data_IF_649410527350
#
_entry.id   IF_649410527350
#
_cell.length_a   1.000
_cell.length_b   1.000
_cell.length_c   1.000
_cell.angle_alpha   90.00
_cell.angle_beta   90.00
_cell.angle_gamma   90.00
#
_symmetry.space_group_name_H-M   'P 1'
#
loop_
_entity.id
_entity.type
_entity.pdbx_description
1 polymer ?
#
# COMPACT_ATOMS: atom_id res chain seq x y z
N UNK A 1 27.03 -7.35 -16.32
CA UNK A 1 26.65 -6.64 -15.14
C UNK A 1 25.40 -6.49 -15.00
N UNK A 2 24.81 -6.44 -13.74
CA UNK A 2 23.06 -6.69 -13.17
C UNK A 2 22.36 -5.75 -14.10
N UNK A 3 21.06 -6.32 -14.33
CA UNK A 3 20.25 -5.09 -15.00
C UNK A 3 20.12 -4.00 -14.16
N UNK A 4 20.00 -4.19 -12.74
CA UNK A 4 19.37 -3.40 -11.79
C UNK A 4 20.85 -2.88 -11.07
N UNK A 5 20.81 -1.78 -10.42
CA UNK A 5 22.21 -1.49 -9.77
C UNK A 5 21.69 -0.57 -8.17
N UNK A 6 22.29 -0.68 -7.83
CA UNK A 6 22.43 0.35 -6.04
C UNK A 6 22.45 1.54 -5.86
N UNK A 7 22.19 2.61 -6.14
CA UNK A 7 22.62 3.61 -6.25
C UNK A 7 22.50 4.63 -5.10
N UNK A 8 23.24 5.67 -4.21
CA UNK A 8 22.88 6.48 -3.52
C UNK A 8 21.04 6.91 -3.53
N UNK A 9 20.85 6.98 -4.90
CA UNK A 9 19.18 7.51 -5.17
C UNK A 9 18.07 6.46 -5.63
N UNK A 10 18.83 5.33 -5.25
CA UNK A 10 17.67 3.84 -5.16
C UNK A 10 18.18 2.87 -6.18
N UNK A 11 17.37 2.12 -6.68
CA UNK A 11 17.52 0.79 -7.91
C UNK A 11 17.74 1.78 -8.99
N UNK A 12 18.68 1.68 -9.55
CA UNK A 12 18.55 2.45 -10.94
C UNK A 12 19.14 1.31 -12.37
N UNK A 13 18.44 1.57 -13.42
CA UNK A 13 18.21 0.89 -14.65
C UNK A 13 18.98 1.03 -16.06
N UNK A 14 20.69 0.93 -16.08
CA UNK A 14 21.31 1.75 -16.89
C UNK A 14 20.63 1.23 -17.95
N UNK A 15 20.16 0.42 -18.74
CA UNK A 15 19.28 0.06 -20.15
C UNK A 15 18.53 1.40 -19.96
N UNK A 16 17.43 1.41 -19.37
CA UNK A 16 16.37 2.79 -19.34
C UNK A 16 16.69 3.88 -19.02
N UNK A 17 18.04 3.99 -18.66
CA UNK A 17 18.78 5.20 -17.83
C UNK A 17 17.77 5.93 -17.44
N UNK A 18 17.13 5.05 -16.11
CA UNK A 18 15.86 5.42 -15.04
C UNK A 18 15.56 4.57 -13.87
N UNK A 19 15.82 5.73 -12.41
CA UNK A 19 15.41 4.91 -11.19
C UNK A 19 14.23 4.65 -11.03
N UNK A 20 13.88 3.16 -10.19
CA UNK A 20 12.80 2.98 -9.47
C UNK A 20 12.60 3.68 -8.16
N UNK A 21 11.38 4.29 -8.05
CA UNK A 21 11.05 4.78 -6.34
C UNK A 21 12.17 5.12 -5.85
N UNK A 22 12.93 5.98 -6.57
CA UNK A 22 13.96 7.31 -6.41
C UNK A 22 13.87 8.01 -5.04
N UNK A 23 14.59 7.91 -3.87
CA UNK A 23 14.67 8.39 -2.62
C UNK A 23 15.02 10.14 -2.59
N UNK A 24 15.61 10.49 -3.77
CA UNK A 24 15.71 11.49 -4.41
C UNK A 24 15.69 12.36 -6.27
N UNK A 25 15.57 13.42 -5.63
CA UNK A 25 15.63 13.99 -7.37
C UNK A 25 16.41 13.17 -8.08
N UNK A 26 16.04 12.58 -9.50
CA UNK A 26 16.43 12.24 -10.68
C UNK A 26 15.76 12.82 -11.72
N UNK A 27 16.38 12.13 -13.16
CA UNK A 27 15.93 12.55 -14.20
C UNK A 27 14.40 11.74 -14.74
N UNK A 28 14.93 10.57 -14.54
CA UNK A 28 13.79 9.89 -14.95
C UNK A 28 13.26 8.89 -13.48
N UNK A 29 12.26 9.11 -13.00
CA UNK A 29 11.87 7.81 -12.19
C UNK A 29 10.38 6.87 -12.74
N UNK A 30 10.76 5.77 -12.23
CA UNK A 30 9.75 4.88 -12.83
C UNK A 30 9.14 4.79 -10.57
N UNK A 31 7.94 4.88 -11.06
CA UNK A 31 7.12 4.61 -9.69
C UNK A 31 5.78 3.48 -9.70
N UNK A 32 6.23 2.95 -8.50
CA UNK A 32 5.47 1.26 -8.37
C UNK A 32 4.03 2.17 -7.53
N UNK A 33 3.87 3.15 -6.18
CA UNK A 33 2.79 3.69 -5.96
C UNK A 33 3.53 5.13 -5.46
N UNK A 34 2.09 5.97 -5.19
CA UNK A 34 2.17 6.88 -4.26
C UNK A 34 2.28 7.24 -2.84
N UNK A 35 3.16 6.22 -2.20
CA UNK A 35 3.61 6.35 -0.54
C UNK A 35 4.60 7.32 -0.74
N UNK A 36 5.05 8.11 0.60
CA UNK A 36 5.88 8.86 0.21
C UNK A 36 7.00 8.10 0.28
N UNK A 37 7.79 7.11 0.95
CA UNK A 37 9.23 6.17 0.81
C UNK A 37 9.27 6.00 -0.98
N UNK A 38 8.48 6.00 -1.91
CA UNK A 38 8.05 5.26 -2.94
C UNK A 38 8.23 6.86 -4.16
N UNK A 39 7.29 7.67 -3.63
CA UNK A 39 7.15 8.77 -4.52
C UNK A 39 7.57 9.96 -3.88
N UNK A 40 8.94 10.51 -4.38
CA UNK A 40 9.43 11.47 -4.04
C UNK A 40 9.33 12.92 -4.90
N UNK A 41 8.81 14.29 -4.62
CA UNK A 41 8.67 15.28 -6.05
C UNK A 41 10.61 15.59 -6.22
N UNK A 42 10.33 16.31 -7.40
CA UNK A 42 11.76 17.10 -8.04
C UNK A 42 11.88 16.54 -9.08
N UNK A 43 11.65 15.36 -8.86
CA UNK A 43 12.03 14.21 -10.31
C UNK A 43 11.64 15.35 -11.82
N UNK A 44 12.66 15.23 -12.85
CA UNK A 44 12.70 15.59 -14.66
C UNK A 44 11.11 14.93 -14.88
N UNK A 45 10.85 14.06 -14.91
CA UNK A 45 9.24 13.30 -15.43
C UNK A 45 9.42 12.06 -14.34
N UNK A 46 8.42 11.46 -14.11
CA UNK A 46 7.66 10.23 -13.89
C UNK A 46 6.74 9.71 -14.84
N UNK A 47 7.02 8.33 -14.46
CA UNK A 47 6.38 7.16 -15.38
C UNK A 47 5.39 6.59 -14.13
N UNK A 48 4.32 5.61 -14.60
CA UNK A 48 3.76 5.01 -13.46
C UNK A 48 2.58 4.34 -14.46
N UNK A 49 1.25 3.94 -13.79
CA UNK A 49 0.06 3.21 -14.26
C UNK A 49 -0.99 4.79 -14.08
N UNK A 50 -1.47 4.54 -15.29
CA UNK A 50 -2.38 5.68 -15.38
C UNK A 50 -3.64 5.63 -14.42
N UNK A 51 -3.93 4.52 -13.64
CA UNK A 51 -4.75 4.47 -12.34
C UNK A 51 -4.33 5.28 -11.02
N UNK A 52 -2.83 5.34 -11.51
CA UNK A 52 -2.36 6.39 -10.15
C UNK A 52 -2.42 7.93 -10.20
N UNK A 53 -2.58 8.35 -11.74
CA UNK A 53 -2.78 10.10 -11.91
C UNK A 53 -3.36 11.16 -11.07
N UNK A 54 -4.21 10.52 -10.28
CA UNK A 54 -4.81 11.51 -9.15
C UNK A 54 -4.14 11.38 -7.91
N UNK A 55 -3.91 9.94 -7.56
CA UNK A 55 -3.01 10.10 -6.26
C UNK A 55 -1.32 10.81 -6.28
N UNK A 56 -1.07 10.29 -7.41
CA UNK A 56 0.58 10.79 -7.52
C UNK A 56 0.45 12.53 -7.69
N UNK A 57 -0.70 12.63 -8.66
CA UNK A 57 -0.76 14.58 -8.31
C UNK A 57 -0.78 15.16 -7.81
N UNK A 58 -1.62 14.89 -6.70
CA UNK A 58 -2.19 14.96 -5.04
C UNK A 58 -0.87 15.28 -4.15
N UNK A 59 -0.06 14.03 -4.96
CA UNK A 59 1.47 13.70 -3.67
C UNK A 59 2.65 14.64 -4.06
N UNK A 60 2.75 15.05 -5.83
CA UNK A 60 3.57 15.39 -6.04
C UNK A 60 3.57 16.85 -6.65
N UNK A 61 2.52 17.20 -7.09
CA UNK A 61 1.35 18.15 -7.58
C UNK A 61 1.13 18.25 -9.20
N UNK A 62 0.65 19.37 -8.94
CA UNK A 62 -0.21 18.97 -9.99
C UNK A 62 0.52 19.02 -11.90
N UNK A 63 1.45 19.99 -11.73
CA UNK A 63 1.96 20.31 -12.83
C UNK A 63 3.54 19.71 -12.75
N UNK A 64 3.61 18.51 -12.22
CA UNK A 64 4.50 17.05 -12.35
C UNK A 64 4.10 16.95 -14.44
N UNK A 65 5.21 16.55 -14.46
CA UNK A 65 5.72 15.53 -16.14
C UNK A 65 5.23 13.72 -15.68
N UNK A 66 3.93 13.81 -16.06
CA UNK A 66 3.76 12.54 -15.34
C UNK A 66 3.51 11.75 -16.82
N UNK A 67 4.01 10.46 -17.31
CA UNK A 67 3.41 9.55 -18.08
C UNK A 67 3.10 8.13 -17.84
N UNK A 68 1.84 8.83 -17.90
CA UNK A 68 0.35 7.12 -17.33
C UNK A 68 0.60 6.38 -18.38
N UNK A 69 0.81 4.89 -17.93
CA UNK A 69 0.44 3.67 -18.47
C UNK A 69 -0.81 3.17 -18.47
N UNK A 70 -1.02 2.43 -19.37
CA UNK A 70 -2.53 1.41 -18.73
C UNK A 70 -1.36 0.06 -18.00
N UNK A 71 -1.82 -0.50 -17.59
CA UNK A 71 -1.19 -2.09 -16.89
C UNK A 71 -1.44 -2.72 -18.16
N UNK A 72 0.21 -3.39 -17.95
CA UNK A 72 0.34 -4.46 -19.00
C UNK A 72 0.76 -3.60 -20.39
N UNK A 73 0.89 -2.67 -20.54
CA UNK A 73 0.90 -2.09 -21.56
C UNK A 73 2.74 -2.05 -21.96
N UNK A 74 2.91 -2.41 -22.49
CA UNK A 74 5.03 -2.36 -22.73
C UNK A 74 5.11 -1.36 -23.33
N UNK A 75 6.53 -0.53 -23.20
CA UNK A 75 7.12 0.67 -23.71
C UNK A 75 8.43 0.42 -23.97
N UNK A 76 8.86 1.37 -24.44
CA UNK A 76 10.49 1.28 -24.34
C UNK A 76 11.19 2.28 -23.67
N UNK A 77 12.32 2.05 -23.11
CA UNK A 77 13.00 3.37 -22.82
C UNK A 77 14.33 3.07 -22.94
N UNK A 78 15.11 3.54 -23.96
CA UNK A 78 16.28 3.73 -24.49
C UNK A 78 16.23 2.16 -25.14
N UNK A 79 17.31 0.94 -23.97
CA UNK A 79 17.05 -0.19 -24.43
C UNK A 79 16.51 -1.47 -23.85
N UNK A 80 15.92 -0.47 -22.48
CA UNK A 80 14.71 -1.94 -21.90
C UNK A 80 12.97 -1.77 -22.15
N UNK A 81 12.77 -2.65 -22.50
CA UNK A 81 11.65 -2.91 -22.40
C UNK A 81 10.69 -2.70 -21.40
N UNK A 82 9.92 -1.80 -20.59
CA UNK A 82 9.26 -1.93 -19.34
C UNK A 82 8.01 -1.87 -19.85
N UNK A 83 7.03 -2.77 -18.66
CA UNK A 83 5.87 -2.47 -18.22
C UNK A 83 5.09 -2.63 -16.92
N UNK A 84 3.88 -1.49 -16.64
CA UNK A 84 3.20 -1.81 -15.14
C UNK A 84 2.49 -2.79 -15.10
N UNK A 85 2.48 -3.45 -14.22
CA UNK A 85 1.61 -5.00 -13.45
C UNK A 85 0.65 -4.84 -12.25
N UNK A 86 -0.41 -4.86 -12.25
CA UNK A 86 -0.87 -4.29 -10.48
C UNK A 86 -0.09 -5.32 -9.74
N UNK A 87 0.05 -4.54 -8.51
CA UNK A 87 0.47 -4.84 -7.14
C UNK A 87 -0.13 -5.24 -6.07
N UNK A 88 -1.80 -4.70 -6.40
CA UNK A 88 -3.14 -4.72 -5.10
C UNK A 88 -2.82 -3.95 -3.99
N UNK A 89 -1.47 -3.37 -4.24
CA UNK A 89 -1.35 -2.60 -2.91
C UNK A 89 -1.99 -1.60 -2.18
N UNK A 90 -2.41 -1.08 -3.11
CA UNK A 90 -3.50 0.39 -3.05
C UNK A 90 -3.82 0.66 -4.63
N UNK A 91 -4.56 2.02 -4.41
CA UNK A 91 -4.84 2.47 -6.12
C UNK A 91 -4.03 2.66 -6.91
N UNK A 92 -4.03 2.24 -8.24
CA UNK A 92 -2.62 2.74 -9.02
C UNK A 92 -1.41 2.37 -8.51
N UNK A 93 -1.33 0.91 -7.63
CA UNK A 93 0.22 0.42 -7.28
C UNK A 93 0.24 -0.84 -8.43
N UNK A 94 1.31 -0.98 -8.71
CA UNK A 94 2.52 -1.38 -9.91
C UNK A 94 3.57 -2.23 -9.62
N UNK A 95 3.98 -3.35 -9.64
CA UNK A 95 4.82 -4.29 -10.11
C UNK A 95 5.55 -3.50 -11.23
N UNK A 96 6.68 -3.40 -11.29
CA UNK A 96 7.46 -2.87 -12.46
C UNK A 96 8.26 -4.14 -13.14
N UNK A 97 7.75 -4.25 -14.50
CA UNK A 97 9.01 -5.40 -15.48
C UNK A 97 9.91 -4.95 -16.02
N UNK A 98 11.18 -5.15 -16.45
CA UNK A 98 12.26 -5.17 -16.73
C UNK A 98 12.47 -5.60 -17.78
N UNK A 99 12.54 -5.50 -19.22
CA UNK A 99 13.11 -6.66 -19.84
C UNK A 99 14.23 -6.16 -20.70
N UNK A 100 15.52 -6.87 -20.69
CA UNK A 100 16.81 -6.50 -21.18
C UNK A 100 17.11 -7.59 -22.18
N UNK A 101 17.61 -7.84 -23.37
CA UNK A 101 18.45 -9.39 -23.89
C UNK A 101 17.46 -10.81 -23.45
N UNK A 102 16.16 -10.47 -23.43
CA UNK A 102 15.73 -11.74 -22.93
C UNK A 102 15.55 -12.05 -21.39
N UNK A 103 16.51 -11.34 -20.79
CA UNK A 103 16.26 -11.28 -19.44
C UNK A 103 15.17 -10.45 -18.46
N UNK A 104 14.41 -11.09 -17.41
CA UNK A 104 13.27 -10.39 -16.77
C UNK A 104 13.29 -9.77 -16.18
N UNK A 105 13.73 -8.93 -14.99
CA UNK A 105 13.41 -8.36 -13.84
C UNK A 105 12.17 -7.77 -13.68
N UNK A 106 11.74 -8.22 -12.09
CA UNK A 106 10.55 -7.47 -11.50
C UNK A 106 11.00 -7.17 -10.05
N UNK A 107 10.50 -6.03 -10.08
CA UNK A 107 10.04 -4.99 -8.68
C UNK A 107 9.28 -4.81 -8.55
N UNK A 108 8.68 -5.62 -7.32
CA UNK A 108 7.27 -5.61 -6.75
C UNK A 108 6.80 -4.61 -6.43
N UNK A 109 7.41 -2.89 -5.72
CA UNK A 109 7.14 -2.39 -4.84
C UNK A 109 6.41 -3.26 -3.91
N UNK A 110 5.64 -2.47 -3.12
CA UNK A 110 4.66 -2.59 -1.70
C UNK A 110 3.65 -3.41 -2.30
N UNK A 111 3.02 -4.89 -1.89
CA UNK A 111 2.06 -5.36 -2.85
C UNK A 111 1.27 -6.23 -1.68
N UNK A 112 -0.22 -6.53 -1.58
CA UNK A 112 -0.88 -7.77 -1.37
C UNK A 112 -1.45 -8.59 -1.79
N UNK A 113 -1.46 -9.67 -1.92
CA UNK A 113 -2.67 -10.94 -2.47
C UNK A 113 -4.04 -11.14 -2.06
N UNK A 114 -4.40 -11.20 -1.16
CA UNK A 114 -5.85 -10.71 -0.38
C UNK A 114 -6.21 -9.63 -1.21
N UNK A 115 -7.80 -9.83 -1.68
CA UNK A 115 -8.95 -9.43 -2.11
C UNK A 115 -8.85 -8.08 -1.65
N UNK A 116 -8.77 -7.09 -2.30
CA UNK A 116 -9.32 -5.58 -1.45
C UNK A 116 -9.90 -4.76 -3.02
N UNK A 117 -11.87 -4.29 -2.66
CA UNK A 117 -12.71 -4.10 -3.09
C UNK A 117 -11.89 -2.06 -3.66
N UNK A 118 -10.78 -1.93 -3.10
CA UNK A 118 -10.49 -0.71 -3.55
C UNK A 118 -9.54 -0.39 -4.31
N UNK A 119 -8.92 -1.51 -5.19
CA UNK A 119 -7.92 -1.75 -6.20
C UNK A 119 -7.96 -2.49 -6.66
N UNK A 120 -7.22 -2.86 -8.32
CA UNK A 120 -6.75 -3.56 -9.07
C UNK A 120 -6.42 -5.07 -8.22
N UNK A 121 -6.73 -6.43 -8.40
CA UNK A 121 -5.99 -7.58 -7.85
C UNK A 121 -4.88 -7.78 -8.12
N UNK A 122 -3.51 -8.10 -7.47
CA UNK A 122 -2.37 -8.44 -7.96
C UNK A 122 -1.84 -9.47 -9.27
N UNK A 123 -1.20 -9.22 -10.05
CA UNK A 123 -1.23 -10.21 -11.01
C UNK A 123 0.12 -10.31 -11.05
N UNK A 124 0.13 -12.09 -11.35
CA UNK A 124 1.80 -12.53 -11.33
C UNK A 124 2.25 -12.23 -12.48
N UNK A 125 3.57 -11.55 -11.83
CA UNK A 125 4.80 -11.79 -13.27
C UNK A 125 5.62 -12.75 -13.62
N UNK A 126 5.64 -13.29 -14.56
CA UNK A 126 7.15 -14.75 -14.63
C UNK A 126 7.78 -13.43 -14.80
N UNK A 127 9.74 -13.90 -14.17
CA UNK A 127 10.46 -13.33 -14.30
C UNK A 127 11.79 -14.25 -14.13
N UNK A 128 13.18 -13.43 -13.96
CA UNK A 128 13.97 -14.39 -13.82
C UNK A 128 14.74 -14.02 -12.90
N UNK A 129 14.33 -12.70 -12.30
CA UNK A 129 14.99 -11.93 -10.98
C UNK A 129 13.59 -11.09 -10.53
N UNK A 130 14.08 -11.63 -9.19
CA UNK A 130 12.29 -10.38 -8.56
C UNK A 130 13.33 -9.71 -7.27
N UNK A 131 12.60 -9.06 -7.43
CA UNK A 131 12.93 -7.65 -6.03
C UNK A 131 11.59 -7.40 -5.31
N UNK A 132 11.72 -8.05 -4.14
CA UNK A 132 10.45 -8.47 -3.56
C UNK A 132 10.52 -7.48 -1.79
N UNK A 133 8.98 -7.13 -1.63
CA UNK A 133 9.22 -6.40 0.11
C UNK A 133 9.04 -7.72 1.22
N UNK A 134 9.70 -7.43 2.35
CA UNK A 134 8.89 -8.31 3.45
C UNK A 134 9.06 -7.75 4.42
N UNK A 135 7.78 -6.50 4.29
CA UNK A 135 7.30 -5.52 5.69
C UNK A 135 6.81 -6.51 6.67
N UNK A 136 6.45 -7.64 6.16
CA UNK A 136 5.58 -8.90 7.01
C UNK A 136 6.01 -10.25 7.29
N UNK A 137 7.47 -10.10 6.44
CA UNK A 137 8.64 -11.39 6.32
C UNK A 137 8.81 -12.13 7.77
N UNK A 138 7.90 -12.71 8.53
CA UNK A 138 7.54 -13.55 9.50
C UNK A 138 6.67 -14.57 9.41
N UNK A 139 6.74 -15.79 10.29
CA UNK A 139 5.10 -16.69 9.96
C UNK A 139 4.40 -16.47 10.65
N UNK A 140 4.31 -15.58 11.89
CA UNK A 140 2.97 -15.40 12.59
C UNK A 140 2.60 -14.10 11.88
N UNK A 141 2.54 -13.95 10.68
CA UNK A 141 1.59 -12.99 9.88
C UNK A 141 1.10 -13.68 9.15
N UNK A 142 -0.48 -14.15 9.16
CA UNK A 142 -0.98 -14.74 8.17
C UNK A 142 -2.74 -13.58 8.33
N UNK A 143 -3.07 -13.29 7.09
CA UNK A 143 -4.12 -12.46 7.18
C UNK A 143 -5.46 -13.25 7.34
N UNK A 144 -6.61 -12.72 7.96
CA UNK A 144 -8.03 -12.91 7.88
C UNK A 144 -8.46 -11.99 6.17
N UNK A 145 -9.71 -12.84 5.74
CA UNK A 145 -10.02 -12.18 4.25
C UNK A 145 -10.45 -10.28 5.04
N UNK A 146 -10.24 -9.43 4.21
CA UNK A 146 -10.87 -7.87 4.57
C UNK A 146 -11.85 -7.78 4.72
N UNK A 147 -13.48 -9.06 4.36
CA UNK A 147 -14.42 -8.81 4.74
C UNK A 147 -14.74 -9.39 5.57
N UNK A 148 -13.77 -9.81 6.51
CA UNK A 148 -14.26 -10.59 8.39
C UNK A 148 -13.31 -9.73 9.14
N UNK A 149 -12.57 -8.81 8.52
CA UNK A 149 -12.44 -7.40 9.47
C UNK A 149 -13.36 -6.65 9.25
N UNK A 150 -14.05 -6.10 8.16
CA UNK A 150 -14.65 -5.22 7.99
C UNK A 150 -16.09 -5.74 8.94
N UNK A 151 -16.73 -7.05 8.97
CA UNK A 151 -17.76 -7.36 10.07
C UNK A 151 -17.07 -7.04 11.25
N UNK A 152 -16.12 -7.23 11.62
CA UNK A 152 -15.38 -7.04 12.95
C UNK A 152 -15.93 -5.67 13.71
N UNK A 153 -15.21 -4.71 12.58
CA UNK A 153 -15.35 -3.27 12.72
C UNK A 153 -17.08 -2.59 12.89
N UNK A 154 -17.50 -3.29 12.01
CA UNK A 154 -19.55 -3.28 11.77
C UNK A 154 -19.41 -3.62 13.28
N UNK A 155 -19.51 -4.44 13.91
CA UNK A 155 -20.17 -5.19 14.71
C UNK A 155 -19.56 -4.38 16.13
N UNK A 156 -18.44 -3.80 16.38
CA UNK A 156 -17.29 -3.09 17.07
C UNK A 156 -18.40 -1.96 16.76
N UNK A 157 -18.45 -1.03 16.00
CA UNK A 157 -18.90 0.21 15.73
C UNK A 157 -20.65 0.07 16.49
N UNK A 158 -21.61 -1.13 15.79
CA UNK A 158 -22.63 -0.96 16.23
C UNK A 158 -23.10 -1.59 17.53
N UNK A 159 -22.12 -2.07 18.38
CA UNK A 159 -22.02 -2.28 19.90
C UNK A 159 -22.20 -1.27 21.02
N UNK A 160 -21.76 0.25 20.16
CA UNK A 160 -21.83 1.47 21.06
C UNK A 160 -22.45 2.44 20.43
N UNK A 161 -23.70 2.68 20.57
CA UNK A 161 -24.03 4.17 19.77
C UNK A 161 -23.83 5.71 20.28
N UNK A 162 -23.59 5.41 21.85
CA UNK A 162 -23.70 6.22 22.86
C UNK A 162 -22.48 7.46 22.78
N UNK A 163 -21.12 6.28 22.01
CA UNK A 163 -20.51 7.32 21.84
C UNK A 163 -19.58 7.37 20.53
N UNK A 164 -19.01 8.16 19.92
CA UNK A 164 -18.39 8.38 18.38
C UNK A 164 -17.00 7.03 18.50
N UNK A 165 -17.26 6.13 17.45
CA UNK A 165 -16.34 5.79 17.31
C UNK A 165 -15.01 6.11 15.89
N UNK A 166 -14.09 6.65 16.86
CA UNK A 166 -12.84 6.28 16.20
C UNK A 166 -11.79 5.19 15.92
N UNK A 167 -11.59 4.81 14.11
CA UNK A 167 -10.72 4.13 13.80
C UNK A 167 -9.93 4.55 13.53
N UNK A 168 -8.41 4.40 13.73
CA UNK A 168 -7.03 4.80 13.22
C UNK A 168 -6.73 4.12 12.48
N UNK A 169 -6.20 4.35 10.88
CA UNK A 169 -5.84 3.60 10.27
C UNK A 169 -4.78 4.76 9.53
N UNK A 170 -4.17 3.97 7.94
CA UNK A 170 -3.16 5.09 7.14
C UNK A 170 -4.26 5.75 6.29
N UNK A 171 -3.72 6.79 6.32
CA UNK A 171 -4.43 7.55 5.36
C UNK A 171 -4.84 7.81 3.47
N UNK A 172 -3.48 7.15 3.33
CA UNK A 172 -3.75 6.73 1.81
C UNK A 172 -3.42 5.23 2.41
N UNK A 173 -4.48 4.10 1.16
CA UNK A 173 -4.77 2.63 1.26
C UNK A 173 -5.50 2.20 1.85
N UNK A 174 -5.33 2.25 3.44
CA UNK A 174 -5.82 1.73 4.56
C UNK A 174 -7.41 1.91 4.91
N UNK A 175 -7.76 3.13 4.35
CA UNK A 175 -8.73 3.90 5.04
C UNK A 175 -9.63 3.88 3.84
N UNK A 176 -9.71 3.77 3.16
CA UNK A 176 -9.99 3.57 1.58
C UNK A 176 -10.73 2.21 1.10
N UNK A 177 -9.78 1.27 1.17
CA UNK A 177 -10.20 -0.36 1.55
C UNK A 177 -10.83 -0.32 2.75
N UNK A 178 -11.08 0.45 3.84
CA UNK A 178 -11.94 -0.26 5.16
C UNK A 178 -13.31 0.65 4.65
N UNK A 179 -13.14 1.60 4.13
CA UNK A 179 -14.61 2.08 3.56
C UNK A 179 -15.30 1.35 1.97
N UNK A 180 -14.27 0.57 1.43
CA UNK A 180 -14.67 -0.58 0.11
C UNK A 180 -15.32 -1.91 0.84
N UNK A 181 -14.26 -2.06 1.54
CA UNK A 181 -14.78 -3.55 2.52
C UNK A 181 -16.19 -3.57 3.30
N UNK A 182 -16.29 -2.15 4.15
CA UNK A 182 -17.53 -1.73 4.57
C UNK A 182 -18.49 -1.87 3.47
N UNK A 183 -18.16 -1.05 2.80
CA UNK A 183 -19.02 -1.36 1.43
C UNK A 183 -19.66 -2.83 0.51
N UNK A 184 -19.02 -3.27 0.84
CA UNK A 184 -19.24 -4.59 0.14
C UNK A 184 -19.75 -5.32 0.87
N UNK A 185 -19.95 -5.28 2.35
CA UNK A 185 -20.83 -5.85 3.42
C UNK A 185 -21.80 -5.27 3.48
N UNK A 186 -22.24 -4.49 2.69
CA UNK A 186 -24.02 -3.83 2.82
C UNK A 186 -24.05 -2.90 4.16
N UNK A 187 -22.78 -2.23 4.10
CA UNK A 187 -22.78 -0.87 4.86
C UNK A 187 -23.65 0.27 4.24
N UNK A 188 -24.37 0.80 5.09
CA UNK A 188 -24.82 1.71 3.52
C UNK A 188 -24.62 3.31 5.20
N UNK A 189 -24.58 3.33 6.01
CA UNK A 189 -24.31 4.10 7.22
C UNK A 189 -23.00 5.28 6.71
N UNK A 190 -23.36 6.47 6.95
CA UNK A 190 -22.33 7.54 6.56
C UNK A 190 -21.05 7.64 7.73
N UNK A 191 -19.83 7.44 6.82
CA UNK A 191 -18.57 6.91 7.46
C UNK A 191 -18.03 8.80 7.59
N UNK A 192 -17.34 8.71 8.79
CA UNK A 192 -17.21 10.72 8.73
C UNK A 192 -15.38 10.34 8.54
N UNK A 193 -14.71 11.20 7.71
CA UNK A 193 -13.63 11.22 7.22
C UNK A 193 -12.88 12.77 8.08
N UNK A 194 -11.18 12.11 8.58
CA UNK A 194 -10.34 13.11 8.50
C UNK A 194 -10.08 13.89 7.67
N UNK A 195 -9.86 15.48 7.65
CA UNK A 195 -9.56 15.89 6.36
C UNK A 195 -8.69 15.28 5.33
N UNK A 196 -7.22 14.63 6.43
CA UNK A 196 -5.90 13.93 5.67
C UNK A 196 -6.64 12.55 4.93
N UNK A 197 -7.65 12.02 5.10
CA UNK A 197 -8.45 11.09 4.89
C UNK A 197 -9.03 11.22 3.73
N UNK A 198 -10.19 11.95 3.85
CA UNK A 198 -11.10 12.84 2.99
C UNK A 198 -10.02 12.93 1.49
N UNK A 199 -8.97 13.78 1.72
CA UNK A 199 -8.47 14.24 0.69
C UNK A 199 -8.27 13.31 -0.53
N UNK A 200 -7.35 11.81 -0.16
CA UNK A 200 -6.97 10.43 -0.84
C UNK A 200 -8.09 10.22 -0.91
N UNK A 201 -9.18 9.58 -0.40
CA UNK A 201 -10.78 9.27 -0.97
C UNK A 201 -11.15 9.96 -1.85
N UNK A 202 -11.10 10.94 -2.17
CA UNK A 202 -11.52 11.92 -3.43
C UNK A 202 -11.40 11.19 -4.36
N UNK A 203 -10.02 10.95 -4.25
CA UNK A 203 -9.18 10.31 -5.90
C UNK A 203 -9.91 8.96 -6.22
N UNK A 204 -9.83 8.38 -5.07
CA UNK A 204 -10.57 6.75 -4.96
C UNK A 204 -12.26 6.75 -5.92
N UNK A 205 -12.38 8.06 -5.49
CA UNK A 205 -13.87 8.20 -5.90
C UNK A 205 -14.04 8.42 -7.21
N UNK A 206 -13.12 9.13 -7.74
CA UNK A 206 -12.92 9.90 -9.28
C UNK A 206 -12.66 8.66 -9.84
N UNK A 207 -11.97 7.46 -9.66
CA UNK A 207 -11.42 6.78 -10.30
C UNK A 207 -12.52 5.40 -10.04
N UNK A 208 -13.73 5.72 -9.58
CA UNK A 208 -14.90 4.93 -9.49
C UNK A 208 -15.32 3.66 -8.64
N UNK A 209 -13.77 3.88 -7.57
CA UNK A 209 -14.12 2.18 -6.49
C UNK A 209 -15.25 3.03 -5.86
N UNK A 210 -16.47 1.98 -5.42
CA UNK A 210 -17.42 1.69 -4.62
C UNK A 210 -16.85 2.08 -3.19
N UNK A 211 -17.76 2.75 -2.16
CA UNK A 211 -16.96 2.83 -0.84
C UNK A 211 -18.18 3.41 -0.04
N UNK A 212 -18.25 3.15 1.32
CA UNK A 212 -19.53 3.74 2.23
C UNK A 212 -19.61 5.31 1.80
N UNK A 213 -20.75 5.88 1.79
CA UNK A 213 -21.21 7.10 2.09
C UNK A 213 -20.27 7.93 3.34
N UNK A 214 -19.66 8.93 2.98
CA UNK A 214 -18.79 9.95 3.74
C UNK A 214 -18.73 11.32 3.57
N UNK A 215 -18.25 11.94 4.39
CA UNK A 215 -17.77 13.68 4.75
C UNK A 215 -16.85 13.70 5.38
N UNK A 216 -16.52 14.94 5.51
CA UNK A 216 -15.41 14.99 6.30
C UNK A 216 -15.90 15.68 7.91
N UNK A 217 -14.94 15.28 8.75
CA UNK A 217 -15.40 15.82 9.79
C UNK A 217 -15.60 17.57 10.11
N UNK A 218 -15.33 18.13 9.38
CA UNK A 218 -14.97 19.44 9.26
C UNK A 218 -16.56 20.26 8.32
N UNK A 219 -17.29 19.49 7.72
CA UNK A 219 -18.36 19.72 7.24
C UNK A 219 -19.67 19.62 7.99
N UNK A 220 -19.44 18.88 9.23
CA UNK A 220 -20.70 19.52 10.45
C UNK A 220 -20.33 19.86 10.87
N UNK A 221 -21.80 20.64 11.48
CA UNK A 221 -22.08 21.95 12.30
C UNK A 221 -21.60 21.40 13.47
N UNK A 222 -21.39 22.54 14.39
CA UNK A 222 -20.86 22.39 15.66
C UNK A 222 -22.40 21.70 16.84
N UNK A 223 -23.25 21.50 16.59
CA UNK A 223 -24.84 21.11 16.95
C UNK A 223 -24.54 19.33 16.75
N UNK A 224 -24.13 19.32 15.70
CA UNK A 224 -24.44 17.84 15.29
C UNK A 224 -23.64 16.93 16.25
N UNK A 225 -24.62 15.64 16.38
CA UNK A 225 -24.17 14.82 17.28
C UNK A 225 -22.95 13.95 16.49
N UNK A 226 -22.15 13.30 17.70
CA UNK A 226 -21.07 12.91 17.33
C UNK A 226 -21.64 10.83 17.59
N UNK A 227 -22.66 10.78 18.50
CA UNK A 227 -22.79 9.45 19.23
C UNK A 227 -23.07 8.61 17.96
N UNK A 228 -22.55 7.77 17.86
CA UNK A 228 -22.81 5.84 17.01
C UNK A 228 -22.06 6.56 15.85
N UNK A 229 -21.70 7.72 15.54
CA UNK A 229 -21.03 7.81 14.17
C UNK A 229 -19.53 7.53 14.40
N UNK A 230 -18.98 6.18 12.89
CA UNK A 230 -17.50 5.96 13.02
C UNK A 230 -17.04 6.76 12.27
N UNK A 231 -15.39 7.34 12.35
CA UNK A 231 -14.81 8.17 11.97
C UNK A 231 -13.38 7.43 11.26
N UNK A 232 -12.73 7.99 10.67
CA UNK A 232 -11.77 7.64 10.24
C UNK A 232 -10.95 8.21 10.38
N UNK A 233 -9.32 7.93 10.74
CA UNK A 233 -8.49 9.23 10.63
C UNK A 233 -6.92 8.78 10.74
N UNK A 234 -5.78 9.39 10.68
CA UNK A 234 -4.89 8.73 10.70
C UNK A 234 -4.43 8.65 12.04
N UNK A 235 -3.04 7.81 12.28
CA UNK A 235 -2.76 7.18 13.97
C UNK A 235 -2.32 8.59 14.16
N UNK A 236 -1.45 9.94 13.72
CA UNK A 236 -1.21 10.98 13.95
C UNK A 236 -2.19 12.02 14.81
N UNK A 237 -3.28 11.49 14.69
CA UNK A 237 -4.56 12.57 14.91
C UNK A 237 -4.64 12.14 16.67
N UNK A 238 -4.61 10.77 17.14
CA UNK A 238 -5.24 10.52 18.27
C UNK A 238 -4.20 10.90 19.60
N UNK A 239 -3.40 11.71 19.09
CA UNK A 239 -2.64 12.44 20.36
C UNK A 239 -2.44 14.18 20.18
N UNK A 240 -3.12 14.30 19.11
CA UNK A 240 -3.65 15.61 18.86
C UNK A 240 -4.37 16.40 19.43
N UNK A 241 -4.35 18.11 19.22
CA UNK A 241 -5.57 18.43 19.65
C UNK A 241 -7.08 18.50 19.22
N UNK A 242 -6.56 17.79 17.78
CA UNK A 242 -8.43 17.12 17.17
C UNK A 242 -8.85 16.64 17.76
N UNK A 243 -8.39 15.28 18.91
CA UNK A 243 -9.44 14.64 19.43
C UNK A 243 -10.10 15.29 20.51
N UNK A 244 -10.00 16.49 20.90
CA UNK A 244 -10.69 17.54 22.22
C UNK A 244 -11.73 17.70 21.60
N UNK A 245 -12.22 17.08 20.38
CA UNK A 245 -13.84 17.66 19.33
C UNK A 245 -14.60 16.22 19.68
N UNK A 246 -14.10 15.21 20.32
CA UNK A 246 -14.55 13.70 20.84
C UNK A 246 -14.69 13.54 22.38
N UNK A 247 -16.03 13.63 22.81
CA UNK A 247 -16.17 13.52 24.12
C UNK A 247 -15.85 11.75 24.26
N UNK A 248 -14.99 11.35 25.28
CA UNK A 248 -15.10 10.19 25.45
C UNK A 248 -15.45 8.91 24.28
N UNK A 249 -14.34 9.06 23.54
CA UNK A 249 -14.62 7.94 21.66
C UNK A 249 -14.29 6.69 22.49
N UNK A 250 -14.63 5.63 21.86
CA UNK A 250 -14.47 4.52 21.64
C UNK A 250 -13.14 4.47 20.65
N UNK A 251 -11.90 4.03 20.71
CA UNK A 251 -10.36 4.02 20.16
C UNK A 251 -10.04 2.86 19.13
N UNK A 252 -10.03 2.35 18.28
CA UNK A 252 -9.54 1.03 17.57
C UNK A 252 -8.23 2.08 16.48
N UNK A 253 -7.66 0.74 16.50
CA UNK A 253 -6.37 1.01 15.56
C UNK A 253 -6.25 -0.28 14.38
N UNK A 254 -6.61 -0.04 12.70
CA UNK A 254 -6.59 -0.89 11.84
C UNK A 254 -5.01 -1.32 11.22
N UNK A 255 -4.16 -2.62 11.87
CA UNK A 255 -2.82 -2.60 11.16
C UNK A 255 -2.64 -4.01 11.66
N UNK A 256 -1.55 -4.11 10.27
CA UNK A 256 -1.12 -5.67 10.64
C UNK A 256 0.02 -5.89 11.37
N UNK A 257 0.60 -4.43 12.15
CA UNK A 257 0.76 -4.38 13.71
C UNK A 257 0.17 -4.90 14.75
N UNK A 258 -1.24 -5.02 14.39
CA UNK A 258 -2.30 -5.22 15.76
C UNK A 258 -2.19 -7.03 16.09
N UNK A 259 -1.16 -7.88 15.26
CA UNK A 259 -0.89 -9.08 15.50
C UNK A 259 -0.64 -9.54 16.96
N UNK A 260 0.58 -8.72 16.97
CA UNK A 260 1.33 -8.50 18.35
C UNK A 260 0.90 -7.82 19.24
N UNK A 261 0.17 -9.10 20.72
CA UNK A 261 -0.20 -7.92 21.31
C UNK A 261 0.44 -6.97 21.99
N UNK A 262 1.76 -6.46 22.55
CA UNK A 262 2.76 -6.12 22.76
C UNK A 262 2.47 -4.22 22.04
N UNK A 263 2.51 -4.92 20.29
CA UNK A 263 2.41 -3.23 19.81
C UNK A 263 0.90 -2.84 19.92
N UNK A 264 -0.27 -3.12 20.45
CA UNK A 264 -1.53 -2.51 20.92
C UNK A 264 -1.21 -1.74 22.29
N UNK A 265 -1.12 -2.51 22.98
CA UNK A 265 -0.86 -2.30 24.80
C UNK A 265 -0.30 -0.75 24.48
N UNK A 266 1.11 -0.62 24.08
CA UNK A 266 1.80 0.16 24.09
C UNK A 266 1.30 1.42 23.16
N UNK A 267 0.48 1.29 21.78
CA UNK A 267 -0.20 2.71 21.69
C UNK A 267 -1.14 3.42 22.09
N UNK A 268 -2.03 2.29 22.96
CA UNK A 268 -2.95 2.79 23.77
C UNK A 268 -4.10 2.66 23.59
N UNK A 269 -4.91 2.13 22.34
CA UNK A 269 -6.42 2.52 21.68
C UNK A 269 -7.02 1.09 22.77
N UNK A 270 -7.97 1.21 22.71
CA UNK A 270 -9.25 -0.17 23.35
C UNK A 270 -9.37 -1.15 22.39
N UNK A 271 -9.14 -1.07 21.14
CA UNK A 271 -9.31 -2.39 20.09
C UNK A 271 -8.40 -2.08 19.30
N UNK A 272 -7.89 -3.69 18.42
CA UNK A 272 -7.09 -3.89 17.29
C UNK A 272 -7.86 -4.46 16.38
N UNK A 273 -7.86 -4.44 15.09
CA UNK A 273 -8.09 -4.91 14.24
C UNK A 273 -6.72 -5.22 12.80
N UNK A 274 -6.53 -6.41 12.68
CA UNK A 274 -5.14 -6.96 12.27
C UNK A 274 -5.76 -6.86 10.33
N UNK A 275 -5.51 -5.81 9.51
CA UNK A 275 -5.58 -5.58 8.32
C UNK A 275 -3.93 -5.00 8.00
N UNK A 276 -3.65 -5.61 6.83
CA UNK A 276 -2.30 -4.75 6.42
C UNK A 276 -2.96 -4.76 4.71
N UNK A 277 -1.80 -4.27 4.12
CA UNK A 277 -2.08 -3.90 2.84
C UNK A 277 -0.83 -4.25 1.79
N UNK A 278 -0.19 -5.09 2.78
CA UNK A 278 0.62 -5.37 2.29
C UNK A 278 0.58 -7.35 2.40
N UNK A 279 1.48 -8.74 1.76
CA UNK A 279 1.58 -9.52 1.67
C UNK A 279 2.22 -10.48 2.92
N UNK A 280 1.25 -11.02 2.89
CA UNK A 280 1.36 -12.15 4.81
C UNK A 280 2.53 -12.97 4.09
N UNK A 281 2.83 -13.77 5.40
CA UNK A 281 4.18 -15.25 4.85
C UNK A 281 3.95 -15.67 3.91
N UNK A 282 2.57 -16.20 3.99
CA UNK A 282 2.32 -17.32 2.99
C UNK A 282 2.17 -16.67 1.49
N UNK A 283 1.63 -15.22 1.11
CA UNK A 283 1.46 -14.55 0.12
C UNK A 283 2.92 -14.29 -0.26
N UNK A 284 3.91 -13.65 0.54
CA UNK A 284 5.24 -13.30 0.03
C UNK A 284 5.52 -14.95 -0.78
N UNK A 285 5.92 -16.06 0.25
CA UNK A 285 7.06 -17.12 -0.29
C UNK A 285 5.91 -17.21 -1.68
N UNK A 286 4.25 -17.47 -1.87
CA UNK A 286 3.51 -17.79 -2.97
C UNK A 286 3.57 -16.92 -4.43
N UNK A 287 4.23 -15.84 -4.10
CA UNK A 287 4.59 -14.76 -4.92
C UNK A 287 5.89 -15.14 -5.30
N UNK A 288 7.04 -15.56 -4.45
CA UNK A 288 8.08 -15.85 -5.07
C UNK A 288 7.77 -17.58 -6.14
N UNK A 289 7.38 -18.05 -5.59
CA UNK A 289 7.18 -19.51 -6.23
C UNK A 289 6.40 -19.36 -7.84
N UNK A 290 5.31 -18.64 -8.06
CA UNK A 290 5.03 -18.48 -8.91
C UNK A 290 4.99 -17.78 -9.95
N UNK A 291 6.31 -16.60 -9.43
CA UNK A 291 7.34 -15.64 -10.43
C UNK A 291 8.44 -16.91 -10.98
N UNK A 292 8.30 -17.59 -10.75
CA UNK A 292 9.27 -18.36 -11.14
C UNK A 292 11.03 -18.34 -11.70
N UNK A 293 10.85 -17.05 -10.96
CA UNK A 293 12.38 -16.33 -10.60
C UNK A 293 13.81 -17.19 -9.87
N UNK A 294 14.85 -17.32 -9.95
CA UNK A 294 15.90 -17.94 -9.86
C UNK A 294 16.45 -17.41 -8.39
N UNK A 295 16.58 -16.16 -9.19
CA UNK A 295 17.09 -15.12 -8.13
C UNK A 295 15.82 -14.33 -7.29
N UNK A 296 16.35 -13.76 -5.94
CA UNK A 296 15.27 -12.72 -5.10
C UNK A 296 16.52 -12.16 -4.53
N UNK A 297 15.60 -11.15 -4.73
CA UNK A 297 16.26 -10.01 -3.67
C UNK A 297 15.22 -9.61 -2.90
N UNK A 298 15.33 -9.63 -1.44
CA UNK A 298 14.46 -9.07 -0.90
C UNK A 298 14.55 -7.91 0.21
N UNK A 299 13.73 -6.90 -0.17
CA UNK A 299 13.42 -5.32 0.74
C UNK A 299 12.54 -5.23 1.65
N UNK A 300 12.79 -4.21 2.58
CA UNK A 300 11.62 -3.36 3.35
C UNK A 300 11.14 -4.53 4.69
N UNK A 301 11.88 -4.49 5.43
CA UNK A 301 11.78 -5.12 6.84
C UNK A 301 12.65 -6.39 6.77
N UNK A 302 12.45 -7.41 7.15
CA UNK A 302 12.53 -9.05 7.49
C UNK A 302 13.58 -9.58 6.80
N UNK A 303 14.58 -9.02 5.96
CA UNK A 303 15.44 -9.67 4.60
C UNK A 303 15.58 -10.82 5.00
N UNK A 304 16.27 -11.56 6.08
CA UNK A 304 17.08 -11.97 6.39
C UNK A 304 16.26 -13.43 6.98
N UNK A 305 15.11 -13.56 7.35
CA UNK A 305 14.59 -14.50 8.01
C UNK A 305 13.80 -14.94 6.42
N UNK A 306 13.06 -14.58 5.54
CA UNK A 306 12.67 -14.47 4.38
C UNK A 306 13.63 -15.41 3.26
N UNK A 307 14.82 -14.65 3.09
CA UNK A 307 15.63 -14.66 2.44
C UNK A 307 16.75 -16.09 2.72
N UNK A 308 16.32 -16.12 3.81
CA UNK A 308 16.96 -17.44 4.54
C UNK A 308 16.11 -18.88 4.07
N UNK A 309 14.69 -18.38 4.88
CA UNK A 309 13.95 -19.66 4.67
C UNK A 309 13.58 -20.17 2.92
N UNK A 310 13.45 -19.03 1.95
CA UNK A 310 13.33 -19.25 0.40
C UNK A 310 14.47 -19.98 0.44
N UNK A 311 16.35 -19.72 0.94
CA UNK A 311 17.31 -20.55 0.41
C UNK A 311 17.08 -22.29 1.05
N UNK A 312 16.53 -22.04 2.19
CA UNK A 312 16.61 -23.42 3.01
C UNK A 312 15.40 -24.47 2.97
N UNK A 313 14.50 -24.02 2.11
CA UNK A 313 13.06 -24.71 1.88
C UNK A 313 12.62 -24.80 0.47
N UNK A 314 13.54 -23.64 -0.51
CA UNK A 314 12.74 -24.00 -1.58
C UNK A 314 14.40 -24.02 -2.82
N UNK A 315 15.63 -24.19 -1.97
CA UNK A 315 16.81 -23.77 -2.89
C UNK A 315 16.87 -22.79 -3.74
N UNK A 316 16.35 -21.70 -3.79
CA UNK A 316 16.30 -20.07 -4.55
C UNK A 316 17.17 -19.88 -3.72
N UNK A 317 17.87 -19.09 -4.99
CA UNK A 317 18.71 -17.71 -4.84
C UNK A 317 18.48 -16.50 -4.09
N UNK A 318 18.38 -16.27 -3.10
CA UNK A 318 17.44 -15.24 -2.28
C UNK A 318 18.44 -14.86 -1.26
N UNK A 319 18.74 -13.07 -1.25
CA UNK A 319 19.51 -12.63 -0.45
C UNK A 319 18.51 -11.23 -0.44
N UNK A 320 19.46 -10.26 0.72
CA UNK A 320 19.09 -9.10 0.89
C UNK A 320 19.29 -8.34 -0.14
N UNK A 321 18.47 -7.16 -0.45
CA UNK A 321 18.95 -6.42 -1.72
C UNK A 321 19.93 -5.65 -1.55
N UNK A 322 20.15 -5.15 -0.08
CA UNK A 322 21.96 -4.48 -0.10
C UNK A 322 22.71 -5.12 -0.63
N UNK A 323 22.88 -6.81 -1.30
CA UNK A 323 23.56 -7.62 -1.49
C UNK A 323 23.46 -7.25 -3.18
N UNK A 324 22.93 -6.56 -3.51
CA UNK A 324 22.81 -6.06 -5.47
C UNK A 324 23.80 -5.29 -5.42
N UNK A 325 25.08 -5.64 -6.07
CA UNK A 325 26.25 -4.83 -6.71
C UNK A 325 26.36 -4.04 -8.13
#
# INVERSE_FOLDING_TARGET
MALLEHTDSGLYCRAADAWIDPSRPVRRALITHAHADHARPGCDEYWAVASSEGVLRQRLGQDITLHAMPYGREFWLNQACVSFHSAGHVLGSAQIRLCVNDEVWVVTGDYKRCSDPSCDPFEVVPCDVLITEATFGLPIYAWEPGQRIAEQIRDWWQGDRERPSLLFCYAFGKAQRLMAELHAIGVEDEVLLHGAVETVTRSYRMAGIAMTPSQPVSALQRKDTLAGRLILAPPSAHRSAWMRRFRSPQTAFASGWMTVRGARRRRGYERGFVLSDHADWQGLIRTVLESGAKTIYVTHGQNDVLSRYLRERHGLDARPLEQLS
#
